data_IF_864533844400
#
_entry.id   IF_864533844400
#
_cell.length_a   1.000
_cell.length_b   1.000
_cell.length_c   1.000
_cell.angle_alpha   90.00
_cell.angle_beta   90.00
_cell.angle_gamma   90.00
#
_symmetry.space_group_name_H-M   'P 1'
#
loop_
_entity.id
_entity.type
_entity.pdbx_description
1 polymer ?
#
# COMPACT_ATOMS: atom_id res chain seq x y z
N UNK A 1 -52.33 -7.57 -51.07
CA UNK A 1 -51.07 -7.81 -50.96
C UNK A 1 -50.61 -6.12 -51.31
N UNK A 2 -49.65 -5.91 -50.62
CA UNK A 2 -48.61 -6.27 -49.52
C UNK A 2 -48.70 -5.02 -48.33
N UNK A 3 -48.62 -5.91 -46.89
CA UNK A 3 -48.80 -5.40 -45.27
C UNK A 3 -47.28 -5.26 -45.38
N UNK A 4 -46.33 -3.86 -46.07
CA UNK A 4 -45.09 -3.44 -45.42
C UNK A 4 -44.77 -3.59 -43.94
N UNK A 5 -44.59 -5.07 -43.15
CA UNK A 5 -44.43 -4.60 -41.71
C UNK A 5 -43.51 -3.86 -41.33
N UNK A 6 -43.55 -2.94 -40.33
CA UNK A 6 -42.38 -1.80 -39.93
C UNK A 6 -41.50 -2.95 -39.04
N UNK A 7 -40.33 -2.86 -40.08
CA UNK A 7 -39.51 -3.86 -39.51
C UNK A 7 -38.50 -3.34 -38.42
N UNK A 8 -39.05 -4.42 -37.15
CA UNK A 8 -38.21 -3.56 -35.63
C UNK A 8 -36.89 -4.11 -35.33
N UNK A 9 -36.17 -3.41 -35.43
CA UNK A 9 -34.31 -3.92 -35.02
C UNK A 9 -34.42 -2.66 -33.97
N UNK A 10 -35.55 -1.80 -33.86
CA UNK A 10 -35.32 -0.35 -32.62
C UNK A 10 -35.15 -0.62 -31.58
N UNK A 11 -35.82 -1.32 -30.76
CA UNK A 11 -36.52 -1.84 -29.60
C UNK A 11 -35.74 -2.78 -29.05
N UNK A 12 -34.34 -3.04 -29.13
CA UNK A 12 -33.50 -3.99 -28.81
C UNK A 12 -32.46 -3.38 -28.19
N UNK A 13 -31.87 -2.09 -27.68
CA UNK A 13 -30.67 -1.64 -27.88
C UNK A 13 -30.59 0.14 -26.70
N UNK A 14 -31.77 -0.16 -25.85
CA UNK A 14 -31.71 1.09 -24.97
C UNK A 14 -30.58 0.60 -23.61
N UNK A 15 -30.79 -0.91 -23.34
CA UNK A 15 -30.24 -0.89 -21.82
C UNK A 15 -28.75 -1.29 -22.28
N UNK A 16 -28.02 -1.60 -23.88
CA UNK A 16 -26.82 -1.72 -23.36
C UNK A 16 -25.61 -0.27 -23.16
N UNK A 17 -25.84 0.68 -23.77
CA UNK A 17 -25.17 2.18 -23.25
C UNK A 17 -24.95 2.01 -21.90
N UNK A 18 -26.10 1.26 -20.83
CA UNK A 18 -26.17 1.58 -19.26
C UNK A 18 -25.13 0.63 -18.94
N UNK A 19 -25.25 -0.23 -19.62
CA UNK A 19 -24.19 -1.40 -19.14
C UNK A 19 -22.42 -1.62 -19.05
N UNK A 20 -22.15 -0.77 -20.61
CA UNK A 20 -21.30 -0.83 -20.96
C UNK A 20 -20.67 0.58 -20.03
N UNK A 21 -21.52 1.10 -19.64
CA UNK A 21 -20.89 2.78 -18.95
C UNK A 21 -20.56 2.53 -17.80
N UNK A 22 -21.38 1.78 -16.94
CA UNK A 22 -21.21 0.87 -15.53
C UNK A 22 -20.03 0.10 -15.75
N UNK A 23 -19.74 -0.99 -16.51
CA UNK A 23 -18.67 -1.83 -16.64
C UNK A 23 -17.22 -1.04 -16.87
N UNK A 24 -17.42 0.35 -17.72
CA UNK A 24 -16.21 1.08 -18.18
C UNK A 24 -16.29 1.62 -17.11
N UNK A 25 -17.13 2.41 -16.17
CA UNK A 25 -16.57 2.72 -14.36
C UNK A 25 -16.03 2.28 -13.52
N UNK A 26 -16.88 0.96 -13.71
CA UNK A 26 -16.16 0.07 -12.55
C UNK A 26 -14.57 -0.51 -12.95
N UNK A 27 -14.17 -0.48 -14.35
CA UNK A 27 -12.91 -0.87 -14.55
C UNK A 27 -11.76 0.30 -14.30
N UNK A 28 -12.36 1.68 -14.90
CA UNK A 28 -11.57 2.64 -14.71
C UNK A 28 -11.39 2.88 -12.68
N UNK A 29 -12.90 2.81 -11.50
CA UNK A 29 -12.54 2.41 -10.68
C UNK A 29 -11.51 2.31 -10.07
N UNK A 30 -11.70 0.49 -10.48
CA UNK A 30 -10.97 -0.91 -10.19
C UNK A 30 -9.23 -0.05 -10.23
N UNK A 31 -9.05 0.06 -11.36
CA UNK A 31 -7.40 0.66 -11.99
C UNK A 31 -7.08 1.88 -11.23
N UNK A 32 -8.17 2.89 -10.80
CA UNK A 32 -7.45 3.93 -10.03
C UNK A 32 -7.40 3.20 -8.66
N UNK A 33 -8.55 2.60 -7.85
CA UNK A 33 -7.61 2.00 -6.42
C UNK A 33 -6.51 1.15 -6.15
N UNK A 34 -6.68 0.09 -6.98
CA UNK A 34 -4.89 -0.61 -7.18
C UNK A 34 -3.86 0.53 -7.55
N UNK A 35 -3.87 1.92 -8.53
CA UNK A 35 -3.25 2.39 -8.31
C UNK A 35 -2.57 3.27 -6.90
N UNK A 36 -3.64 3.74 -6.45
CA UNK A 36 -3.59 4.34 -5.34
C UNK A 36 -2.90 3.27 -4.30
N UNK A 37 -3.56 2.24 -4.16
CA UNK A 37 -2.71 0.76 -3.02
C UNK A 37 -1.62 1.13 -3.66
N UNK A 38 -0.84 0.74 -4.83
CA UNK A 38 0.15 0.77 -5.09
C UNK A 38 1.18 1.60 -4.26
N UNK A 39 0.81 3.16 -4.85
CA UNK A 39 1.50 4.17 -4.42
C UNK A 39 1.55 3.97 -3.26
N UNK A 40 0.47 4.00 -2.22
CA UNK A 40 0.45 3.98 -0.72
C UNK A 40 1.25 3.34 0.19
N UNK A 41 1.51 1.64 -0.85
CA UNK A 41 2.35 1.41 -0.09
C UNK A 41 4.17 1.08 -0.94
N UNK A 42 3.88 2.07 -1.78
CA UNK A 42 5.22 2.05 -2.68
C UNK A 42 6.11 3.58 -1.49
N UNK A 43 4.92 4.52 -1.25
CA UNK A 43 5.84 5.65 -0.38
C UNK A 43 5.99 5.07 0.76
N UNK A 44 4.67 4.29 1.30
CA UNK A 44 4.89 3.66 2.80
C UNK A 44 6.94 2.86 3.32
N UNK A 45 6.81 2.26 2.37
CA UNK A 45 7.74 1.29 2.13
C UNK A 45 9.01 1.83 1.85
N UNK A 46 9.09 2.72 1.30
CA UNK A 46 10.44 3.79 1.04
C UNK A 46 11.13 4.11 2.14
N UNK A 47 9.69 5.29 2.67
CA UNK A 47 10.09 5.98 4.25
C UNK A 47 10.44 4.54 4.97
N UNK A 48 9.80 3.61 5.14
CA UNK A 48 10.57 3.11 6.26
C UNK A 48 11.91 2.28 5.82
N UNK A 49 12.22 1.76 4.84
CA UNK A 49 13.07 1.63 4.48
C UNK A 49 14.27 2.47 4.26
N UNK A 50 13.93 3.92 3.53
CA UNK A 50 14.89 4.83 4.85
C UNK A 50 15.26 4.75 6.01
N UNK A 51 14.07 4.64 6.32
CA UNK A 51 14.66 4.41 8.36
C UNK A 51 15.62 3.96 8.26
N UNK A 52 15.23 2.81 8.01
CA UNK A 52 15.82 1.62 9.12
C UNK A 52 17.69 1.50 7.82
N UNK A 53 18.05 2.12 6.81
CA UNK A 53 19.21 1.50 5.72
C UNK A 53 19.66 3.30 5.85
N UNK A 54 19.18 4.21 5.81
CA UNK A 54 19.98 5.36 6.00
C UNK A 54 18.74 6.71 6.50
N UNK A 55 18.86 6.18 7.80
CA UNK A 55 18.38 7.58 8.65
C UNK A 55 19.92 8.14 9.49
N UNK A 56 19.84 8.96 9.94
CA UNK A 56 20.80 10.06 10.72
C UNK A 56 20.65 9.66 12.45
N UNK A 57 19.58 9.29 12.76
CA UNK A 57 19.15 9.20 13.97
C UNK A 57 18.10 7.85 14.10
N UNK A 58 18.63 6.93 14.84
CA UNK A 58 17.82 6.16 15.36
C UNK A 58 16.19 6.07 16.11
N UNK A 59 16.10 7.73 16.37
CA UNK A 59 14.76 7.97 17.27
C UNK A 59 14.06 8.97 16.09
N UNK A 60 14.01 8.21 15.24
CA UNK A 60 12.88 9.13 14.16
C UNK A 60 11.17 8.64 14.60
N UNK A 61 10.18 9.24 15.31
CA UNK A 61 9.06 8.89 15.55
C UNK A 61 8.29 8.09 14.77
N UNK A 62 7.83 8.65 13.49
CA UNK A 62 7.32 8.10 12.13
C UNK A 62 8.07 6.87 11.63
N UNK A 63 9.44 6.33 11.55
CA UNK A 63 10.17 5.72 11.40
C UNK A 63 9.92 4.53 12.41
N UNK A 64 10.19 4.55 13.87
CA UNK A 64 9.84 3.83 14.86
C UNK A 64 8.74 2.89 14.62
N UNK A 65 7.54 4.09 14.80
CA UNK A 65 6.15 3.35 14.46
C UNK A 65 5.64 2.74 13.04
N UNK A 66 6.79 2.92 12.19
CA UNK A 66 6.37 1.92 10.80
C UNK A 66 7.21 0.94 11.34
N UNK A 67 8.67 0.46 11.48
CA UNK A 67 9.45 -0.83 12.03
C UNK A 67 8.51 -1.62 12.81
N UNK A 68 8.36 -0.82 14.08
CA UNK A 68 7.45 -2.12 14.85
C UNK A 68 5.62 -2.08 14.48
N UNK A 69 5.38 -1.27 13.06
CA UNK A 69 4.52 -2.19 13.03
C UNK A 69 4.90 -2.95 11.78
N UNK A 70 5.79 -3.47 11.65
CA UNK A 70 6.13 -4.60 10.21
C UNK A 70 5.85 -5.62 10.95
N UNK A 71 5.48 -7.06 10.04
CA UNK A 71 5.91 -8.26 10.84
C UNK A 71 7.03 -8.68 10.95
N UNK A 72 6.95 -9.37 12.25
CA UNK A 72 8.14 -10.02 12.80
C UNK A 72 9.60 -10.09 12.17
N UNK A 73 9.85 -10.83 11.07
CA UNK A 73 10.71 -10.86 10.00
C UNK A 73 11.74 -9.49 9.10
N UNK A 74 10.04 -8.69 9.06
CA UNK A 74 10.92 -7.26 8.51
C UNK A 74 10.94 -6.27 9.83
N UNK A 75 10.34 -6.42 10.87
CA UNK A 75 10.72 -5.52 11.95
C UNK A 75 12.56 -6.20 12.40
N UNK A 76 12.22 -6.92 12.75
CA UNK A 76 13.82 -8.05 13.08
C UNK A 76 15.13 -7.34 12.06
N UNK A 77 14.81 -7.38 10.92
CA UNK A 77 15.53 -7.31 10.04
C UNK A 77 15.56 -5.52 10.21
N UNK A 78 15.17 -4.50 10.12
CA UNK A 78 14.96 -3.19 10.59
C UNK A 78 15.68 -2.96 11.54
N UNK A 79 15.48 -3.75 12.74
CA UNK A 79 15.93 -3.76 13.91
C UNK A 79 17.48 -3.96 13.66
N UNK A 80 18.35 -5.06 13.02
CA UNK A 80 19.30 -5.11 12.62
C UNK A 80 20.47 -4.42 11.84
N UNK A 81 19.70 -3.99 10.84
CA UNK A 81 20.27 -2.49 9.84
C UNK A 81 20.22 -1.35 10.52
N UNK A 82 19.41 -0.77 12.05
CA UNK A 82 19.82 -0.26 12.94
C UNK A 82 20.92 -0.11 13.72
N UNK A 83 20.84 -0.82 14.31
CA UNK A 83 22.04 -1.95 15.49
C UNK A 83 23.31 -1.63 14.60
N UNK A 84 23.03 -2.32 13.09
CA UNK A 84 24.62 -1.71 12.99
C UNK A 84 25.16 -0.70 12.91
N UNK A 85 24.51 0.52 12.84
CA UNK A 85 24.88 1.87 12.93
C UNK A 85 25.19 2.83 14.12
N UNK A 86 23.81 2.21 14.57
CA UNK A 86 23.72 2.69 15.95
C UNK A 86 23.67 1.99 17.30
N UNK A 87 24.65 0.77 17.07
CA UNK A 87 25.14 -0.09 18.38
C UNK A 87 25.18 0.68 19.65
N UNK A 88 25.98 1.52 19.80
CA UNK A 88 26.50 2.66 20.68
C UNK A 88 25.08 3.35 21.29
N UNK A 89 24.05 3.00 20.84
CA UNK A 89 22.50 3.79 21.62
C UNK A 89 22.10 3.36 21.70
N UNK A 90 20.97 3.80 22.94
CA UNK A 90 20.26 2.92 23.40
C UNK A 90 19.22 2.53 21.94
N UNK A 91 18.37 1.34 22.22
CA UNK A 91 17.13 0.57 21.16
C UNK A 91 16.43 1.48 20.97
N UNK A 92 15.83 1.71 20.41
CA UNK A 92 14.41 1.95 19.83
C UNK A 92 13.22 1.77 20.12
N UNK A 93 12.27 2.05 20.35
CA UNK A 93 11.41 1.29 21.10
C UNK A 93 10.41 -0.21 19.98
N UNK A 94 10.64 -1.00 20.25
CA UNK A 94 10.18 -2.50 19.17
C UNK A 94 11.55 -2.66 18.96
N UNK A 95 12.78 -2.38 19.01
CA UNK A 95 13.81 -2.66 18.93
C UNK A 95 14.68 -3.47 20.19
N UNK A 96 14.74 -2.72 21.31
CA UNK A 96 14.82 -3.18 22.60
C UNK A 96 14.33 -4.70 22.97
N UNK A 97 15.82 -5.37 23.90
CA UNK A 97 15.19 -6.55 24.24
C UNK A 97 14.66 -6.22 25.94
N UNK A 98 13.94 -7.69 26.53
CA UNK A 98 13.15 -7.27 27.39
C UNK A 98 13.40 -6.05 28.87
N UNK A 99 15.06 -5.80 28.27
CA UNK A 99 15.43 -4.91 29.77
C UNK A 99 15.78 -3.37 29.28
N UNK A 100 15.30 -2.91 28.23
CA UNK A 100 14.67 -1.68 27.54
C UNK A 100 16.24 -1.10 27.40
N UNK A 101 17.46 -1.65 27.65
CA UNK A 101 18.28 -1.36 27.38
C UNK A 101 19.76 -1.64 26.69
N UNK A 102 19.62 -3.26 26.02
CA UNK A 102 19.76 -3.70 24.96
C UNK A 102 19.35 -4.11 23.71
N UNK A 103 19.89 -3.45 22.54
CA UNK A 103 19.34 -4.29 21.25
C UNK A 103 19.38 -5.70 21.11
N UNK A 104 17.79 -6.29 20.82
CA UNK A 104 17.53 -7.66 20.82
C UNK A 104 18.11 -7.99 19.38
#
# INVERSE_FOLDING_TARGET
MPRRGCFQPLCANATRPRLYFEELLMKKLLRLLLTITIAFVVVIGFRWYRYVTNTDSPYDEVGITLNTSMPGPLNAWGCAKLKETFSGALPPYGCAAENGTQWK
#
